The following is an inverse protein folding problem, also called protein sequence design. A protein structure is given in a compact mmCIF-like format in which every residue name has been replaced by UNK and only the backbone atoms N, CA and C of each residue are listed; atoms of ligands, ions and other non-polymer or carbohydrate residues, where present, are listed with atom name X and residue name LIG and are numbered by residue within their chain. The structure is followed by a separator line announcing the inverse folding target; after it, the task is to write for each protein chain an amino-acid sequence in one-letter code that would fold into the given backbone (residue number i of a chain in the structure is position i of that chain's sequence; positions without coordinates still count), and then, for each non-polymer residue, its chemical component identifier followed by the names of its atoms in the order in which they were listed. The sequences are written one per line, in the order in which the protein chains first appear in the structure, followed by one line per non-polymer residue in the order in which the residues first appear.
data_IF_729762499567
#
_entry.id   IF_729762499567
#
_cell.length_a   1.000
_cell.length_b   1.000
_cell.length_c   1.000
_cell.angle_alpha   90.00
_cell.angle_beta   90.00
_cell.angle_gamma   90.00
#
_symmetry.space_group_name_H-M   'P 1'
#
loop_
_entity.id
_entity.type
_entity.pdbx_description
1 polymer ?
#
# COMPACT_ATOMS: atom_id res chain seq x y z
N UNK A 1 -61.26 35.20 13.70
CA UNK A 1 -60.02 35.44 14.28
C UNK A 1 -59.79 35.91 15.06
N UNK A 2 -59.18 35.25 16.11
CA UNK A 2 -58.69 35.59 17.51
C UNK A 2 -57.79 37.09 17.62
N UNK A 3 -59.04 38.08 18.70
CA UNK A 3 -58.33 39.18 18.82
C UNK A 3 -57.36 39.29 19.89
N UNK A 4 -55.87 39.06 19.39
CA UNK A 4 -55.49 38.97 20.56
C UNK A 4 -54.31 40.29 20.38
N UNK A 5 -54.91 41.65 20.72
CA UNK A 5 -54.56 42.85 21.42
C UNK A 5 -53.59 42.61 22.16
N UNK A 6 -52.11 42.61 21.63
CA UNK A 6 -50.80 42.38 22.54
C UNK A 6 -50.99 43.60 23.31
N UNK A 7 -51.14 44.22 24.31
CA UNK A 7 -51.06 45.29 24.86
C UNK A 7 -49.44 45.84 25.45
N UNK A 8 -48.64 47.06 24.74
CA UNK A 8 -47.45 47.23 24.99
C UNK A 8 -47.69 47.88 26.46
N UNK A 9 -46.24 47.68 27.01
CA UNK A 9 -46.21 47.49 28.61
C UNK A 9 -45.53 49.17 28.58
N UNK A 10 -46.45 50.21 29.50
CA UNK A 10 -45.71 51.47 29.91
C UNK A 10 -44.46 51.56 31.28
N UNK A 11 -43.35 52.05 30.41
CA UNK A 11 -42.30 52.31 31.77
C UNK A 11 -42.74 53.84 31.86
N UNK A 12 -42.05 54.04 32.62
CA UNK A 12 -42.16 55.57 33.50
C UNK A 12 -42.31 56.57 32.72
N UNK A 13 -41.59 56.36 31.20
CA UNK A 13 -41.43 58.18 30.33
C UNK A 13 -42.03 57.15 29.19
N UNK A 14 -42.91 56.37 28.57
CA UNK A 14 -43.25 55.93 27.43
C UNK A 14 -43.81 54.76 27.44
N UNK A 15 -43.72 54.11 25.87
CA UNK A 15 -43.37 52.67 25.86
C UNK A 15 -41.91 51.88 25.69
N UNK A 16 -42.03 50.65 26.39
CA UNK A 16 -40.73 50.00 25.67
C UNK A 16 -40.38 50.18 24.40
N UNK A 17 -39.39 50.55 23.85
CA UNK A 17 -38.71 50.32 22.54
C UNK A 17 -38.18 49.37 22.27
N UNK A 18 -37.73 48.06 23.04
CA UNK A 18 -37.44 47.02 22.50
C UNK A 18 -38.66 46.58 22.12
N UNK A 19 -40.24 46.64 23.15
CA UNK A 19 -41.19 45.72 22.84
C UNK A 19 -41.57 46.04 21.71
N UNK A 20 -42.11 47.55 21.43
CA UNK A 20 -42.07 48.49 20.74
C UNK A 20 -41.85 47.73 19.56
N UNK A 21 -40.38 47.67 19.11
CA UNK A 21 -39.60 47.68 17.74
C UNK A 21 -39.96 46.11 17.50
N UNK A 22 -40.55 45.19 18.21
CA UNK A 22 -40.47 43.66 18.04
C UNK A 22 -42.21 43.59 17.82
N UNK A 23 -43.10 44.55 18.27
CA UNK A 23 -44.64 44.87 17.67
C UNK A 23 -44.55 45.16 16.25
N UNK A 24 -43.72 46.43 16.19
CA UNK A 24 -43.60 46.66 14.69
C UNK A 24 -43.05 45.69 13.76
N UNK A 25 -42.11 45.21 14.30
CA UNK A 25 -41.42 44.10 13.28
C UNK A 25 -42.44 43.08 13.27
N UNK A 26 -43.52 42.22 13.97
CA UNK A 26 -44.39 41.71 14.00
C UNK A 26 -45.49 41.93 12.99
N UNK A 27 -46.04 43.65 13.00
CA UNK A 27 -46.57 44.37 12.47
C UNK A 27 -46.48 44.03 10.79
N UNK A 28 -45.22 44.38 10.68
CA UNK A 28 -44.55 44.44 9.48
C UNK A 28 -44.64 43.04 8.82
N UNK A 29 -43.90 42.34 9.24
CA UNK A 29 -44.31 40.73 8.87
C UNK A 29 -45.47 40.21 8.43
N UNK A 30 -46.58 40.77 9.45
CA UNK A 30 -47.79 40.58 9.28
C UNK A 30 -48.55 41.24 7.76
N UNK A 31 -48.53 42.32 7.78
CA UNK A 31 -48.70 43.55 6.23
C UNK A 31 -47.79 42.51 5.74
N UNK A 32 -46.48 42.39 5.45
CA UNK A 32 -46.03 41.37 3.90
C UNK A 32 -46.75 40.59 3.61
N UNK A 33 -47.13 39.62 5.17
CA UNK A 33 -48.09 38.32 4.64
C UNK A 33 -48.96 38.77 3.94
N UNK A 34 -50.22 39.35 4.70
CA UNK A 34 -51.38 39.71 3.85
C UNK A 34 -50.93 41.01 2.81
N UNK A 35 -50.29 41.61 2.55
CA UNK A 35 -49.86 41.86 1.41
C UNK A 35 -49.76 40.93 0.11
N UNK A 36 -48.68 39.78 0.51
CA UNK A 36 -48.16 38.81 -0.18
C UNK A 36 -50.00 38.00 -0.76
N UNK A 37 -50.77 38.10 0.51
CA UNK A 37 -51.77 37.23 0.37
C UNK A 37 -53.04 38.43 -0.99
N UNK A 38 -52.49 39.10 -0.68
CA UNK A 38 -53.43 40.42 -1.45
C UNK A 38 -53.01 40.28 -3.17
N UNK A 39 -51.51 39.99 -3.19
CA UNK A 39 -51.15 39.90 -4.57
C UNK A 39 -51.74 38.84 -5.13
N UNK A 40 -51.65 37.90 -4.24
CA UNK A 40 -52.25 36.47 -4.68
C UNK A 40 -53.76 36.51 -5.20
N UNK A 41 -54.12 36.95 -3.78
CA UNK A 41 -56.07 37.09 -4.29
C UNK A 41 -56.19 38.07 -5.37
N UNK A 42 -55.63 38.99 -5.89
CA UNK A 42 -54.79 39.87 -6.80
C UNK A 42 -55.11 39.41 -7.79
N UNK A 43 -54.14 38.49 -8.52
CA UNK A 43 -53.84 37.60 -9.31
C UNK A 43 -54.94 36.24 -9.65
N UNK A 44 -55.30 35.66 -8.34
CA UNK A 44 -56.29 34.95 -8.42
C UNK A 44 -58.00 35.78 -9.38
N UNK A 45 -57.60 36.55 -8.79
CA UNK A 45 -58.84 37.90 -9.06
C UNK A 45 -59.07 38.31 -10.74
N UNK A 46 -57.91 38.67 -11.32
CA UNK A 46 -57.25 38.52 -12.26
C UNK A 46 -57.76 37.32 -13.25
N UNK A 47 -56.99 36.03 -12.55
CA UNK A 47 -57.09 34.94 -13.62
C UNK A 47 -58.91 34.27 -13.40
N UNK A 48 -59.24 34.35 -12.61
CA UNK A 48 -61.29 34.70 -13.01
C UNK A 48 -61.61 35.89 -13.53
N UNK A 49 -61.26 37.01 -13.72
CA UNK A 49 -62.15 37.85 -14.35
C UNK A 49 -61.38 37.24 -15.75
N UNK A 50 -60.06 37.02 -16.36
CA UNK A 50 -59.99 36.34 -17.68
C UNK A 50 -61.02 35.30 -17.88
N UNK A 51 -60.99 34.34 -16.93
CA UNK A 51 -62.01 33.15 -17.22
C UNK A 51 -63.54 33.33 -17.21
N UNK A 52 -63.96 34.19 -16.76
CA UNK A 52 -65.03 34.95 -16.58
C UNK A 52 -65.30 35.74 -18.27
N UNK A 53 -64.57 36.37 -18.73
CA UNK A 53 -64.44 36.99 -19.72
C UNK A 53 -64.64 36.05 -20.80
N UNK A 54 -63.82 34.97 -20.96
CA UNK A 54 -63.55 33.89 -21.98
C UNK A 54 -64.92 33.00 -21.77
N UNK A 55 -65.65 33.04 -20.17
CA UNK A 55 -66.78 31.90 -20.39
C UNK A 55 -68.25 33.04 -20.94
N UNK A 56 -67.76 34.37 -21.06
CA UNK A 56 -68.78 35.12 -21.44
C UNK A 56 -68.63 35.57 -22.69
N UNK A 57 -67.17 35.25 -23.17
CA UNK A 57 -66.76 35.44 -25.05
C UNK A 57 -68.05 33.80 -25.38
N UNK A 58 -67.41 32.63 -24.53
CA UNK A 58 -67.77 31.39 -25.39
C UNK A 58 -69.58 31.57 -24.67
N UNK A 59 -69.93 32.03 -24.05
CA UNK A 59 -71.71 32.19 -23.94
C UNK A 59 -72.08 33.03 -24.70
N UNK A 60 -71.90 34.29 -25.27
CA UNK A 60 -71.99 34.85 -26.46
C UNK A 60 -71.95 34.32 -27.60
N UNK A 61 -71.22 33.23 -28.01
CA UNK A 61 -70.94 32.76 -28.84
C UNK A 61 -71.80 30.92 -29.31
N UNK A 62 -72.54 30.56 -28.18
CA UNK A 62 -73.31 29.68 -27.90
C UNK A 62 -74.66 30.00 -28.33
N UNK A 63 -74.92 31.22 -28.33
CA UNK A 63 -76.59 31.58 -29.21
C UNK A 63 -77.29 31.17 -30.50
N UNK A 64 -76.42 30.26 -31.47
CA UNK A 64 -76.31 29.05 -32.39
C UNK A 64 -74.92 29.15 -32.59
N UNK A 65 -74.04 27.58 -32.81
CA UNK A 65 -72.70 27.58 -33.09
C UNK A 65 -72.77 27.71 -34.13
N UNK A 66 -72.19 29.24 -35.23
CA UNK A 66 -71.82 29.27 -36.38
C UNK A 66 -70.75 28.46 -37.11
N UNK A 67 -70.52 28.53 -38.05
CA UNK A 67 -69.10 27.18 -38.77
C UNK A 67 -68.08 28.09 -38.38
N UNK A 68 -67.96 29.78 -38.07
CA UNK A 68 -66.88 30.26 -37.78
C UNK A 68 -66.57 30.31 -36.04
N UNK A 69 -67.49 30.07 -35.82
CA UNK A 69 -67.21 30.19 -34.02
C UNK A 69 -66.32 28.58 -33.76
N UNK A 70 -67.02 27.60 -34.09
CA UNK A 70 -66.72 26.29 -34.47
C UNK A 70 -65.29 26.32 -34.84
N UNK A 71 -65.19 26.98 -35.79
CA UNK A 71 -63.53 26.81 -36.36
C UNK A 71 -62.93 27.46 -35.63
N UNK A 72 -63.05 28.67 -34.81
CA UNK A 72 -61.75 29.46 -33.41
C UNK A 72 -62.07 28.76 -32.61
N UNK A 73 -62.69 27.63 -32.05
CA UNK A 73 -62.34 26.49 -31.01
C UNK A 73 -61.79 26.10 -31.04
N UNK A 74 -61.74 25.32 -32.95
CA UNK A 74 -61.22 23.75 -33.35
C UNK A 74 -59.25 24.49 -33.86
N UNK A 75 -59.75 25.65 -34.37
CA UNK A 75 -57.92 25.97 -34.02
C UNK A 75 -57.10 26.40 -32.67
N UNK A 76 -58.21 26.56 -31.74
CA UNK A 76 -57.17 27.00 -30.66
C UNK A 76 -57.35 25.34 -29.80
N UNK A 77 -57.92 24.81 -29.76
CA UNK A 77 -57.76 23.15 -29.89
C UNK A 77 -56.55 22.80 -30.31
N UNK A 78 -56.19 22.73 -31.83
CA UNK A 78 -55.25 21.77 -32.61
C UNK A 78 -53.91 22.90 -32.24
N UNK A 79 -54.10 23.80 -31.92
CA UNK A 79 -52.70 24.30 -31.17
C UNK A 79 -52.46 24.18 -29.53
N UNK A 80 -53.12 23.92 -29.32
CA UNK A 80 -53.47 23.07 -27.71
C UNK A 80 -52.16 22.13 -27.93
N UNK A 81 -53.06 21.28 -28.89
CA UNK A 81 -52.14 19.60 -28.93
C UNK A 81 -51.25 19.73 -29.94
N UNK A 82 -50.65 20.76 -29.98
CA UNK A 82 -49.82 21.04 -31.55
C UNK A 82 -48.68 21.56 -30.28
N UNK A 83 -48.78 22.63 -29.20
CA UNK A 83 -47.85 22.61 -28.28
C UNK A 83 -47.96 21.36 -26.81
N UNK A 84 -48.70 21.24 -27.00
CA UNK A 84 -48.28 19.91 -26.25
C UNK A 84 -47.69 18.72 -26.06
N UNK A 85 -47.77 18.11 -27.88
CA UNK A 85 -46.81 17.48 -28.52
C UNK A 85 -45.45 18.07 -28.33
N UNK A 86 -45.15 19.13 -28.57
CA UNK A 86 -43.98 19.56 -28.57
C UNK A 86 -43.36 19.86 -26.97
N UNK A 87 -43.92 19.93 -26.40
CA UNK A 87 -43.79 20.11 -24.57
C UNK A 87 -43.79 18.46 -24.39
N UNK A 88 -44.12 17.10 -24.81
CA UNK A 88 -44.04 16.16 -24.86
C UNK A 88 -42.29 15.58 -25.14
N UNK A 89 -42.44 16.15 -26.28
CA UNK A 89 -40.73 16.29 -27.26
C UNK A 89 -39.91 16.87 -26.13
N UNK A 90 -40.09 17.41 -25.60
CA UNK A 90 -39.33 18.88 -25.22
C UNK A 90 -38.85 18.65 -23.54
N UNK A 91 -39.77 17.91 -22.93
CA UNK A 91 -39.69 16.71 -21.85
C UNK A 91 -38.78 15.79 -21.80
N UNK A 92 -38.86 14.65 -22.63
CA UNK A 92 -38.29 13.84 -22.86
C UNK A 92 -37.29 13.79 -23.38
N UNK A 93 -36.39 14.88 -24.43
CA UNK A 93 -35.23 14.71 -24.49
C UNK A 93 -34.47 16.13 -23.28
N UNK A 94 -34.95 16.57 -22.30
CA UNK A 94 -34.57 16.90 -21.10
C UNK A 94 -34.63 16.21 -20.32
N UNK A 95 -34.71 15.24 -20.31
CA UNK A 95 -34.95 13.60 -19.67
C UNK A 95 -33.79 12.79 -20.16
N UNK A 96 -33.87 12.92 -21.01
CA UNK A 96 -32.51 11.85 -21.74
C UNK A 96 -31.13 12.95 -21.23
N UNK A 97 -31.02 13.91 -21.49
CA UNK A 97 -29.73 14.86 -21.46
C UNK A 97 -29.79 14.41 -19.87
N UNK A 98 -30.74 14.51 -18.75
CA UNK A 98 -30.51 14.19 -17.45
C UNK A 98 -29.64 12.66 -17.06
N UNK A 99 -30.14 11.82 -17.96
CA UNK A 99 -30.02 10.51 -17.63
C UNK A 99 -28.34 10.45 -18.00
N UNK A 100 -28.15 10.72 -19.72
CA UNK A 100 -26.67 11.30 -20.17
C UNK A 100 -25.87 11.58 -19.04
N UNK A 101 -26.15 12.79 -18.46
CA UNK A 101 -25.63 13.75 -16.99
C UNK A 101 -25.04 12.81 -15.96
N UNK A 102 -26.40 12.13 -15.53
CA UNK A 102 -26.56 11.20 -14.54
C UNK A 102 -25.59 9.59 -14.94
N UNK A 103 -25.66 9.50 -15.61
CA UNK A 103 -24.40 7.80 -16.62
C UNK A 103 -23.10 8.25 -16.47
N UNK A 104 -22.78 9.73 -16.85
CA UNK A 104 -21.79 10.42 -17.39
C UNK A 104 -20.84 10.58 -15.87
N UNK A 105 -21.17 11.13 -14.83
CA UNK A 105 -21.05 11.12 -13.58
C UNK A 105 -21.04 9.84 -12.43
N UNK A 106 -22.17 9.03 -13.07
CA UNK A 106 -21.80 7.60 -12.39
C UNK A 106 -20.04 7.02 -13.02
N UNK A 107 -20.33 7.15 -14.11
CA UNK A 107 -18.94 6.45 -15.01
C UNK A 107 -17.43 7.47 -14.09
N UNK A 108 -17.53 8.55 -14.02
CA UNK A 108 -16.63 9.47 -13.18
C UNK A 108 -16.36 8.60 -12.19
N UNK A 109 -17.48 8.64 -11.06
CA UNK A 109 -17.05 7.71 -9.94
C UNK A 109 -16.58 6.41 -9.83
N UNK A 110 -17.14 6.07 -10.41
CA UNK A 110 -16.41 4.23 -10.82
C UNK A 110 -14.73 4.35 -11.33
N UNK A 111 -14.53 5.11 -12.00
CA UNK A 111 -13.24 5.30 -12.51
C UNK A 111 -12.45 6.07 -11.24
N UNK A 112 -13.15 7.02 -10.51
CA UNK A 112 -12.35 7.80 -9.39
C UNK A 112 -12.18 6.63 -8.47
N UNK A 113 -13.12 5.32 -8.40
CA UNK A 113 -13.41 4.66 -6.98
C UNK A 113 -12.05 3.09 -7.38
N UNK A 114 -11.94 3.14 -8.57
CA UNK A 114 -11.14 1.83 -9.32
C UNK A 114 -9.80 2.22 -9.53
N UNK A 115 -9.50 4.03 -9.37
CA UNK A 115 -8.27 3.98 -9.36
C UNK A 115 -7.49 4.41 -8.00
N UNK A 116 -8.60 4.34 -6.92
CA UNK A 116 -8.21 4.66 -5.63
C UNK A 116 -7.93 3.14 -4.85
N UNK A 117 -8.63 2.43 -5.55
CA UNK A 117 -8.50 0.80 -5.15
C UNK A 117 -7.38 0.27 -5.98
N UNK A 118 -7.39 0.41 -7.13
CA UNK A 118 -5.62 0.44 -7.78
C UNK A 118 -4.04 0.97 -7.22
N UNK A 119 -4.61 1.91 -6.62
CA UNK A 119 -3.15 2.70 -6.38
C UNK A 119 -3.21 2.14 -4.33
N UNK A 120 -4.36 1.82 -4.06
CA UNK A 120 -3.93 1.24 -2.62
C UNK A 120 -3.63 -0.71 -2.67
N UNK A 121 -4.10 -0.92 -3.70
CA UNK A 121 -3.13 -2.68 -3.59
C UNK A 121 -2.19 -2.70 -4.28
N UNK A 122 -1.67 -2.09 -5.49
CA UNK A 122 -0.76 -1.88 -5.73
C UNK A 122 0.38 -1.02 -4.57
N UNK A 123 -0.18 -0.24 -3.91
CA UNK A 123 0.68 0.18 -2.64
C UNK A 123 0.91 -0.30 -1.25
N UNK A 124 -0.03 -1.21 -1.14
CA UNK A 124 -0.04 -3.03 -0.33
C UNK A 124 0.63 -3.71 -0.88
N UNK A 125 0.71 -4.33 -1.66
CA UNK A 125 1.72 -5.33 -2.83
C UNK A 125 3.19 -4.81 -2.68
N UNK A 126 3.92 -3.37 -2.38
CA UNK A 126 5.16 -3.03 -2.64
C UNK A 126 5.44 -3.04 -1.50
N UNK A 127 4.74 -2.69 0.08
CA UNK A 127 5.04 -2.38 1.28
C UNK A 127 5.18 -3.98 1.94
N UNK A 128 4.39 -5.04 1.40
CA UNK A 128 4.47 -5.93 1.99
C UNK A 128 5.61 -6.65 1.26
N UNK A 129 6.45 -6.82 -0.03
CA UNK A 129 7.05 -6.72 -1.28
C UNK A 129 8.83 -6.45 0.28
N UNK A 130 8.82 -4.91 0.31
CA UNK A 130 9.40 -4.05 1.04
C UNK A 130 9.67 -4.82 2.17
N UNK A 131 8.89 -5.20 3.10
CA UNK A 131 8.65 -5.52 4.71
C UNK A 131 9.87 -7.03 4.40
N UNK A 132 9.29 -7.88 3.51
CA UNK A 132 9.63 -9.18 3.40
C UNK A 132 11.48 -9.04 3.03
N UNK A 133 11.86 -8.52 2.19
CA UNK A 133 13.13 -8.01 1.64
C UNK A 133 14.03 -7.39 2.69
N UNK A 134 13.33 -6.70 3.45
CA UNK A 134 13.84 -6.03 4.68
C UNK A 134 14.47 -7.11 5.84
N UNK A 135 13.18 -7.98 6.11
CA UNK A 135 13.24 -8.47 7.14
C UNK A 135 13.98 -9.98 7.03
N UNK A 136 14.54 -9.88 5.29
CA UNK A 136 15.17 -11.21 4.78
C UNK A 136 16.67 -10.70 5.18
N UNK A 137 16.92 -9.63 4.77
CA UNK A 137 18.11 -8.88 5.07
C UNK A 137 18.71 -8.66 6.17
N UNK A 138 17.67 -8.09 7.21
CA UNK A 138 18.29 -8.22 8.53
C UNK A 138 18.38 -9.93 8.95
N UNK A 139 17.61 -10.79 8.77
CA UNK A 139 17.79 -12.26 9.07
C UNK A 139 19.17 -12.54 8.78
N UNK A 140 19.47 -12.36 7.11
CA UNK A 140 20.71 -12.99 6.30
C UNK A 140 22.04 -11.66 7.57
N UNK A 141 21.32 -11.12 7.76
CA UNK A 141 23.14 -10.20 8.39
C UNK A 141 23.06 -10.83 9.81
N UNK A 142 22.22 -10.86 10.59
CA UNK A 142 22.27 -11.65 11.62
C UNK A 142 22.67 -12.94 11.82
N UNK A 143 22.33 -13.95 10.81
CA UNK A 143 22.96 -15.11 10.55
C UNK A 143 24.57 -15.17 10.12
N UNK A 144 25.18 -14.16 9.26
CA UNK A 144 26.45 -13.87 8.75
C UNK A 144 27.44 -13.41 10.31
N UNK A 145 26.61 -12.23 10.78
CA UNK A 145 27.28 -11.44 12.24
C UNK A 145 27.40 -12.28 13.51
N UNK A 146 26.25 -13.68 13.79
CA UNK A 146 26.41 -14.96 14.39
C UNK A 146 27.66 -15.94 14.18
N UNK A 147 27.37 -16.24 12.99
CA UNK A 147 28.21 -16.63 12.36
C UNK A 147 29.98 -16.24 12.84
N UNK A 148 30.13 -15.20 12.16
CA UNK A 148 31.59 -14.33 12.43
C UNK A 148 31.51 -14.34 13.98
N UNK A 149 30.80 -13.68 14.85
CA UNK A 149 31.24 -13.51 16.29
C UNK A 149 31.42 -14.82 16.73
N UNK A 150 30.91 -16.24 16.26
CA UNK A 150 31.37 -17.47 16.76
C UNK A 150 32.68 -17.83 16.61
N UNK A 151 33.40 -17.67 15.16
CA UNK A 151 34.40 -17.96 14.30
C UNK A 151 35.57 -16.86 15.34
N UNK A 152 35.10 -15.90 15.31
CA UNK A 152 36.03 -14.72 16.71
C UNK A 152 36.34 -15.48 17.63
N UNK A 153 35.51 -15.76 18.69
CA UNK A 153 35.50 -16.57 20.35
C UNK A 153 36.32 -17.69 19.80
N UNK A 154 35.92 -18.37 18.86
CA UNK A 154 36.81 -20.08 18.76
C UNK A 154 38.01 -19.79 18.45
N UNK A 155 38.71 -18.62 17.85
CA UNK A 155 40.32 -17.87 17.40
C UNK A 155 40.87 -17.79 18.27
N UNK A 156 40.00 -16.82 18.95
CA UNK A 156 40.02 -16.34 19.86
C UNK A 156 40.56 -17.34 21.37
N UNK A 157 40.04 -17.98 20.92
CA UNK A 157 39.92 -19.51 22.22
C UNK A 157 41.38 -20.24 22.15
N UNK A 158 41.61 -20.72 20.63
CA UNK A 158 42.57 -21.27 20.03
C UNK A 158 43.64 -20.61 20.37
N UNK A 159 43.79 -19.33 19.98
CA UNK A 159 44.85 -18.80 19.82
C UNK A 159 45.73 -18.65 21.95
N UNK A 160 44.81 -18.28 22.72
CA UNK A 160 44.81 -18.48 23.81
C UNK A 160 45.55 -20.04 24.61
N UNK A 161 44.59 -21.18 23.85
CA UNK A 161 45.13 -22.29 24.64
C UNK A 161 46.45 -22.38 23.68
N UNK A 162 47.25 -22.04 22.37
CA UNK A 162 48.27 -22.39 21.88
C UNK A 162 48.95 -21.44 22.53
N UNK A 163 49.04 -20.31 23.09
CA UNK A 163 49.89 -19.37 24.02
C UNK A 163 50.29 -19.80 25.58
N UNK A 164 48.86 -20.06 25.89
CA UNK A 164 49.51 -21.23 27.05
C UNK A 164 50.11 -22.28 27.34
N UNK A 165 49.74 -23.35 25.96
CA UNK A 165 50.77 -24.66 25.37
C UNK A 165 52.35 -24.45 25.30
N UNK A 166 52.78 -22.90 24.28
CA UNK A 166 53.67 -22.72 23.93
C UNK A 166 54.55 -22.00 25.17
N UNK A 167 53.72 -21.73 26.38
CA UNK A 167 54.59 -20.63 27.31
C UNK A 167 54.82 -21.89 28.24
N UNK A 168 54.08 -22.90 28.05
CA UNK A 168 54.26 -24.14 29.42
C UNK A 168 55.44 -25.02 28.61
N UNK A 169 55.31 -25.36 27.29
CA UNK A 169 56.84 -25.56 26.37
C UNK A 169 57.70 -24.99 26.80
N UNK A 170 57.75 -23.62 26.98
CA UNK A 170 58.76 -23.32 26.64
C UNK A 170 59.51 -23.04 28.07
N UNK A 171 58.40 -23.14 28.86
CA UNK A 171 59.05 -23.26 30.42
C UNK A 171 59.88 -24.23 30.48
N UNK A 172 58.82 -25.25 29.94
CA UNK A 172 59.76 -26.87 30.52
C UNK A 172 61.03 -27.08 29.91
N UNK A 173 61.17 -26.21 28.65
CA UNK A 173 62.47 -26.53 27.68
C UNK A 173 63.16 -25.81 28.50
N UNK A 174 63.04 -24.65 28.73
CA UNK A 174 63.94 -23.85 29.95
C UNK A 174 64.51 -24.84 30.94
N UNK A 175 63.67 -24.93 32.15
CA UNK A 175 63.95 -25.93 32.94
C UNK A 175 64.69 -26.66 32.95
N UNK A 176 64.42 -27.89 31.97
CA UNK A 176 65.33 -29.00 31.32
C UNK A 176 66.45 -28.49 31.10
N UNK A 177 66.97 -27.65 30.30
CA UNK A 177 67.96 -27.07 29.75
C UNK A 177 69.10 -26.71 31.10
N UNK A 178 67.80 -26.16 31.92
CA UNK A 178 69.09 -25.58 33.16
C UNK A 178 69.33 -26.76 33.83
N UNK A 179 68.67 -27.41 34.66
CA UNK A 179 68.90 -29.00 35.12
C UNK A 179 69.91 -29.71 34.32
N UNK A 180 69.89 -29.95 33.32
CA UNK A 180 70.85 -30.91 32.15
C UNK A 180 72.09 -30.35 32.40
N UNK A 181 72.23 -28.50 32.37
CA UNK A 181 73.55 -27.81 32.60
C UNK A 181 73.81 -27.56 33.47
N UNK A 182 72.76 -27.53 34.92
CA UNK A 182 73.88 -27.79 36.72
C UNK A 182 74.08 -29.35 36.85
N UNK A 183 73.54 -30.17 36.39
CA UNK A 183 73.82 -31.74 36.30
C UNK A 183 75.16 -31.77 35.64
N UNK A 184 75.61 -31.05 34.31
CA UNK A 184 76.50 -31.61 33.86
C UNK A 184 77.41 -30.84 34.18
N UNK A 185 77.49 -29.86 35.10
CA UNK A 185 78.65 -28.94 35.66
C UNK A 185 78.73 -29.54 36.98
N UNK A 186 77.91 -29.77 37.84
CA UNK A 186 78.30 -30.68 38.95
C UNK A 186 78.95 -31.97 38.92
N UNK A 187 78.86 -33.06 37.74
CA UNK A 187 80.18 -33.94 37.19
C UNK A 187 81.34 -33.75 36.77
N UNK A 188 81.15 -32.06 36.03
CA UNK A 188 82.54 -31.84 35.77
C UNK A 188 83.79 -31.29 37.09
N UNK A 189 82.56 -31.22 37.86
CA UNK A 189 83.39 -30.31 38.97
C UNK A 189 83.98 -31.93 39.93
N UNK A 190 83.20 -32.44 40.49
CA UNK A 190 83.35 -33.72 41.04
C UNK A 190 84.50 -34.38 40.08
N UNK A 191 84.28 -34.39 38.87
CA UNK A 191 85.52 -35.27 38.12
C UNK A 191 86.79 -34.39 38.63
N UNK A 192 86.92 -33.21 38.40
CA UNK A 192 87.79 -32.03 38.23
C UNK A 192 88.63 -32.28 39.75
N UNK A 193 87.66 -32.51 40.60
CA UNK A 193 87.73 -32.22 42.07
C UNK A 193 88.73 -33.86 42.49
N UNK A 194 87.95 -35.09 41.57
CA UNK A 194 89.06 -36.31 41.70
C UNK A 194 90.02 -36.16 40.94
N UNK A 195 90.07 -36.17 40.17
CA UNK A 195 91.67 -35.76 39.27
C UNK A 195 92.54 -34.72 40.18
N UNK A 196 92.23 -33.49 40.60
CA UNK A 196 93.12 -32.89 41.27
C UNK A 196 93.57 -33.81 42.75
N UNK A 197 92.76 -34.25 43.45
CA UNK A 197 92.97 -35.40 44.67
C UNK A 197 94.11 -36.55 43.99
N UNK A 198 93.51 -36.82 43.01
CA UNK A 198 94.60 -38.27 42.16
C UNK A 198 95.88 -37.51 42.05
N UNK A 199 96.02 -36.53 41.26
CA UNK A 199 97.32 -34.97 41.31
C UNK A 199 98.30 -35.38 42.18
N UNK A 200 97.48 -35.41 43.45
CA UNK A 200 97.92 -34.14 44.99
C UNK A 200 98.51 -36.24 44.95
N UNK A 201 97.76 -36.75 45.11
CA UNK A 201 97.86 -38.70 46.26
C UNK A 201 99.71 -39.03 44.68
N UNK A 202 99.34 -39.08 43.40
CA UNK A 202 100.52 -39.13 42.42
C UNK A 202 101.56 -38.15 42.98
N UNK A 203 101.80 -37.51 43.00
CA UNK A 203 102.86 -36.30 43.18
C UNK A 203 103.64 -37.32 45.12
N UNK A 204 103.03 -37.15 46.10
CA UNK A 204 103.49 -37.89 46.69
C UNK A 204 103.62 -39.74 46.53
N UNK A 205 103.03 -40.11 45.46
CA UNK A 205 103.22 -41.60 45.66
C UNK A 205 104.63 -41.37 44.59
N UNK A 206 105.01 -40.31 43.85
CA UNK A 206 106.44 -40.29 43.09
C UNK A 206 107.36 -40.06 44.24
N UNK A 207 107.40 -39.17 44.68
CA UNK A 207 107.91 -38.64 46.34
C UNK A 207 108.28 -40.00 46.90
N UNK A 208 107.32 -40.92 47.56
CA UNK A 208 107.99 -42.16 47.71
C UNK A 208 108.24 -42.91 47.26
N UNK A 209 108.49 -43.24 45.78
CA UNK A 209 109.12 -44.10 44.93
C UNK A 209 108.04 -45.41 44.71
N UNK A 210 107.20 -45.44 44.44
CA UNK A 210 105.89 -46.44 44.58
C UNK A 210 105.30 -46.58 43.17
N UNK A 211 106.04 -47.31 42.19
CA UNK A 211 106.02 -46.95 41.04
C UNK A 211 104.77 -48.19 40.33
N UNK A 212 104.42 -49.12 41.57
CA UNK A 212 102.94 -49.89 41.00
C UNK A 212 102.12 -49.40 41.26
N UNK A 213 101.91 -48.42 41.87
CA UNK A 213 100.87 -47.22 42.54
C UNK A 213 99.95 -46.23 41.48
N UNK A 214 101.18 -46.45 40.94
CA UNK A 214 101.19 -44.76 39.55
C UNK A 214 100.16 -45.58 38.72
N UNK A 215 100.98 -46.82 38.23
CA UNK A 215 99.92 -47.51 37.45
C UNK A 215 98.58 -47.48 37.37
N UNK A 216 97.78 -47.81 38.83
CA UNK A 216 96.62 -48.28 39.27
C UNK A 216 95.97 -46.58 39.77
N UNK A 217 96.93 -45.58 39.57
CA UNK A 217 95.99 -44.41 39.56
C UNK A 217 95.66 -43.18 38.37
N UNK A 218 96.90 -43.81 37.49
CA UNK A 218 96.63 -43.31 36.06
C UNK A 218 95.00 -44.01 35.17
N UNK A 219 94.96 -45.41 35.48
CA UNK A 219 93.69 -46.26 35.15
C UNK A 219 92.42 -45.55 36.14
N UNK A 220 92.74 -44.95 37.41
CA UNK A 220 91.49 -44.29 38.14
C UNK A 220 91.46 -42.79 37.19
N UNK A 221 92.32 -42.27 36.19
CA UNK A 221 91.77 -40.76 35.94
C UNK A 221 91.32 -41.59 34.32
N UNK A 222 92.24 -42.37 34.47
CA UNK A 222 91.33 -42.53 32.54
C UNK A 222 90.29 -42.96 32.76
N UNK A 223 89.51 -44.28 33.41
CA UNK A 223 88.02 -44.20 34.19
C UNK A 223 87.24 -43.02 34.01
N UNK A 224 88.15 -42.52 35.35
CA UNK A 224 87.03 -41.24 35.73
C UNK A 224 86.84 -39.87 34.51
N UNK A 225 87.66 -40.01 33.38
CA UNK A 225 87.36 -39.20 32.20
C UNK A 225 86.74 -40.10 31.13
N UNK A 226 86.70 -41.67 30.98
CA UNK A 226 86.06 -42.31 30.31
C UNK A 226 84.32 -42.22 30.67
N UNK A 227 84.24 -42.18 32.08
CA UNK A 227 83.03 -41.77 32.99
C UNK A 227 82.13 -40.43 32.90
N UNK A 228 83.14 -39.31 32.34
CA UNK A 228 82.69 -38.41 32.20
C UNK A 228 82.48 -37.85 30.79
N UNK A 229 82.88 -38.41 29.74
CA UNK A 229 82.49 -38.63 28.55
C UNK A 229 81.43 -39.15 28.27
N UNK A 230 81.20 -40.17 28.61
CA UNK A 230 80.07 -41.43 28.74
C UNK A 230 78.86 -40.76 28.91
N UNK A 231 78.49 -39.86 30.60
CA UNK A 231 77.57 -39.31 31.07
C UNK A 231 77.21 -37.71 30.19
N UNK A 232 78.70 -37.29 29.66
CA UNK A 232 78.24 -36.22 28.00
C UNK A 232 77.48 -36.67 27.24
N UNK A 233 77.75 -37.66 26.66
CA UNK A 233 77.12 -38.53 25.87
C UNK A 233 75.61 -38.31 26.05
N UNK A 234 75.66 -39.33 27.06
CA UNK A 234 73.68 -39.86 27.76
C UNK A 234 73.25 -38.28 28.00
N UNK A 235 73.57 -37.17 28.16
CA UNK A 235 72.98 -35.38 28.96
C UNK A 235 72.65 -35.28 27.35
N UNK A 236 73.29 -35.32 26.46
CA UNK A 236 73.32 -34.85 25.17
C UNK A 236 72.19 -35.86 24.49
N UNK A 237 72.66 -37.07 24.43
CA UNK A 237 71.17 -37.59 23.83
C UNK A 237 69.60 -37.79 24.52
N UNK A 238 69.59 -37.42 25.94
CA UNK A 238 68.73 -37.22 26.88
C UNK A 238 67.97 -35.98 26.63
N UNK A 239 68.96 -34.74 26.10
CA UNK A 239 68.40 -33.35 25.86
C UNK A 239 68.15 -33.21 24.33
N UNK A 240 68.39 -34.34 23.45
CA UNK A 240 67.80 -34.21 22.24
C UNK A 240 66.44 -34.85 22.37
N UNK A 241 66.75 -36.30 22.74
CA UNK A 241 65.16 -36.59 22.96
C UNK A 241 63.93 -35.87 23.30
N UNK A 242 64.11 -34.92 24.32
CA UNK A 242 62.90 -34.59 25.21
C UNK A 242 62.87 -33.07 24.39
N UNK A 243 63.67 -32.49 23.54
CA UNK A 243 63.61 -31.51 22.53
C UNK A 243 62.77 -31.74 21.61
N UNK A 244 63.11 -33.02 20.84
CA UNK A 244 62.37 -33.76 19.49
C UNK A 244 61.02 -34.42 20.42
N UNK A 245 60.82 -34.67 21.48
CA UNK A 245 59.23 -34.56 22.12
C UNK A 245 58.51 -33.15 22.30
N UNK A 246 58.98 -32.04 22.56
CA UNK A 246 58.51 -30.91 22.69
C UNK A 246 58.59 -30.44 21.30
N UNK A 247 58.96 -30.18 20.29
CA UNK A 247 58.84 -30.05 18.79
C UNK A 247 57.45 -30.81 18.54
N UNK A 248 57.55 -32.39 18.32
CA UNK A 248 56.19 -33.05 18.32
C UNK A 248 54.87 -32.61 19.04
N UNK A 249 54.78 -32.34 20.23
CA UNK A 249 53.81 -31.90 20.77
C UNK A 249 53.40 -30.52 20.16
N UNK A 250 54.36 -29.47 19.93
CA UNK A 250 54.09 -28.38 19.28
C UNK A 250 53.44 -28.38 17.99
N UNK A 251 53.74 -28.76 17.31
CA UNK A 251 53.66 -29.10 15.73
C UNK A 251 51.97 -29.93 16.14
N UNK A 252 51.89 -30.68 16.86
CA UNK A 252 50.63 -31.20 17.33
C UNK A 252 49.54 -30.31 17.41
N UNK A 253 49.62 -29.36 18.30
CA UNK A 253 48.99 -28.13 18.70
C UNK A 253 48.70 -27.35 17.41
N UNK A 254 49.66 -26.71 16.56
CA UNK A 254 49.46 -26.46 15.14
C UNK A 254 48.30 -26.94 14.46
N UNK A 255 48.84 -28.04 14.75
CA UNK A 255 47.87 -28.81 12.77
C UNK A 255 46.42 -28.98 13.86
N UNK A 256 46.06 -29.14 15.22
CA UNK A 256 45.05 -28.90 15.99
C UNK A 256 44.23 -27.59 15.39
N UNK A 257 45.45 -26.33 15.65
CA UNK A 257 44.80 -24.78 15.31
C UNK A 257 44.45 -24.66 13.60
N UNK A 258 45.62 -25.04 13.01
CA UNK A 258 44.93 -25.60 11.64
C UNK A 258 43.44 -25.81 11.26
N UNK A 259 43.47 -27.02 11.72
CA UNK A 259 42.23 -27.80 11.75
C UNK A 259 41.40 -26.94 11.67
N UNK A 260 41.25 -26.66 12.89
CA UNK A 260 39.84 -25.51 13.77
C UNK A 260 39.79 -24.94 12.80
N UNK A 261 40.69 -23.49 12.42
CA UNK A 261 40.98 -22.33 11.33
C UNK A 261 39.71 -23.33 10.20
N UNK A 262 40.02 -23.99 9.37
CA UNK A 262 39.62 -25.14 8.60
C UNK A 262 38.06 -24.79 8.18
N UNK A 263 37.53 -25.63 9.39
CA UNK A 263 36.29 -25.76 9.80
C UNK A 263 35.38 -24.79 10.09
N UNK A 264 36.00 -23.34 10.89
CA UNK A 264 35.44 -21.96 10.75
C UNK A 264 35.52 -21.11 9.60
N UNK A 265 36.18 -21.47 8.95
CA UNK A 265 36.05 -21.07 7.45
C UNK A 265 34.95 -21.82 6.97
N UNK A 266 35.25 -22.99 6.93
CA UNK A 266 33.96 -23.51 6.31
C UNK A 266 32.54 -23.24 6.88
N UNK A 267 32.10 -23.49 7.81
CA UNK A 267 31.34 -22.54 8.87
C UNK A 267 30.56 -21.38 7.98
N UNK A 268 31.59 -20.29 8.54
CA UNK A 268 31.40 -19.15 7.85
C UNK A 268 30.86 -19.27 6.27
N UNK A 269 31.47 -19.75 5.21
CA UNK A 269 31.32 -19.90 4.16
C UNK A 269 29.43 -20.43 3.82
N UNK A 270 29.35 -21.48 4.61
CA UNK A 270 27.86 -22.22 4.74
C UNK A 270 27.08 -21.22 5.28
N UNK A 271 27.31 -19.72 6.54
CA UNK A 271 26.34 -18.90 6.75
C UNK A 271 26.41 -18.15 5.62
N UNK A 272 27.13 -17.62 5.01
CA UNK A 272 27.15 -16.86 3.51
C UNK A 272 26.60 -17.22 2.68
N UNK A 273 25.95 -18.91 1.98
CA UNK A 273 25.73 -19.37 1.48
C UNK A 273 24.08 -19.69 1.54
N UNK A 274 23.39 -19.97 2.88
CA UNK A 274 22.60 -19.96 3.47
C UNK A 274 21.85 -18.47 3.20
N UNK A 275 22.32 -17.35 4.02
CA UNK A 275 21.84 -16.00 3.73
C UNK A 275 21.77 -15.64 2.43
N UNK A 276 22.59 -16.43 1.69
CA UNK A 276 22.65 -15.54 -0.10
C UNK A 276 20.96 -16.46 -0.99
N UNK A 277 21.16 -17.80 -0.07
CA UNK A 277 19.57 -18.62 -0.34
C UNK A 277 18.09 -17.87 0.20
N UNK A 278 18.32 -17.57 1.12
CA UNK A 278 17.29 -16.63 2.03
C UNK A 278 16.24 -15.05 1.37
N UNK A 279 18.17 -14.31 0.77
CA UNK A 279 18.00 -12.92 0.25
C UNK A 279 17.21 -13.87 -0.95
N UNK A 280 17.79 -14.71 -1.95
CA UNK A 280 16.94 -15.10 -3.23
C UNK A 280 15.81 -15.56 -3.28
N UNK A 281 15.62 -16.44 -2.23
CA UNK A 281 14.11 -16.72 -2.04
C UNK A 281 13.41 -15.55 -1.68
N UNK A 282 13.82 -14.42 -1.00
CA UNK A 282 13.08 -13.16 -0.37
C UNK A 282 12.73 -12.50 -1.72
N UNK A 283 13.40 -12.33 -2.29
CA UNK A 283 13.42 -11.45 -3.62
C UNK A 283 12.38 -12.25 -4.74
N UNK A 284 12.77 -13.50 -4.56
CA UNK A 284 11.80 -14.27 -6.02
C UNK A 284 10.18 -14.22 -5.19
N UNK A 285 9.92 -14.31 -3.61
CA UNK A 285 8.73 -14.32 -3.22
C UNK A 285 8.21 -12.78 -3.65
N UNK A 286 9.04 -11.95 -3.02
CA UNK A 286 8.49 -10.78 -3.30
C UNK A 286 8.10 -10.14 -4.65
N UNK A 287 8.94 -10.62 -6.27
CA UNK A 287 8.38 -10.81 -7.50
C UNK A 287 7.04 -11.17 -7.59
N UNK A 288 6.81 -12.43 -7.40
CA UNK A 288 5.42 -13.65 -7.33
C UNK A 288 4.58 -11.92 -6.44
N UNK A 289 4.75 -11.61 -5.17
CA UNK A 289 3.51 -10.93 -4.40
C UNK A 289 3.11 -9.89 -5.66
N UNK A 290 4.43 -8.93 -6.26
CA UNK A 290 4.36 -7.35 -7.16
C UNK A 290 3.48 -8.39 -8.28
N UNK A 291 4.01 -9.59 -8.98
CA UNK A 291 2.95 -10.46 -9.92
C UNK A 291 1.76 -10.23 -10.09
N UNK A 292 1.44 -11.37 -8.50
CA UNK A 292 0.12 -11.59 -8.72
C UNK A 292 -0.97 -10.40 -7.89
N UNK A 293 -0.65 -9.45 -7.18
CA UNK A 293 -0.91 -8.41 -7.46
C UNK A 293 -1.50 -7.00 -8.44
N UNK A 294 -0.43 -7.31 -9.31
CA UNK A 294 -0.45 -6.73 -10.37
C UNK A 294 -1.22 -7.27 -11.56
N UNK A 295 -1.73 -9.14 -11.81
CA UNK A 295 -2.99 -9.48 -12.31
C UNK A 295 -4.29 -9.14 -11.83
N UNK A 296 -3.79 -9.43 -10.36
CA UNK A 296 -5.83 -8.60 -9.36
C UNK A 296 -6.05 -7.31 -10.02
N UNK A 297 -5.05 -6.16 -10.10
CA UNK A 297 -5.51 -5.20 -10.72
C UNK A 297 -5.92 -5.06 -12.09
N UNK A 298 -4.94 -5.76 -12.97
CA UNK A 298 -5.47 -5.85 -14.48
C UNK A 298 -6.61 -6.34 -14.59
N UNK A 299 -7.17 -7.57 -13.55
CA UNK A 299 -8.68 -8.39 -13.83
C UNK A 299 -9.85 -7.36 -12.99
N UNK A 300 -9.46 -6.17 -12.43
CA UNK A 300 -10.22 -4.95 -11.26
C UNK A 300 -10.24 -3.96 -12.72
N UNK A 301 -9.54 -3.67 -12.82
CA UNK A 301 -9.54 -2.74 -14.19
C UNK A 301 -10.39 -3.58 -15.33
N UNK A 302 -10.28 -4.68 -15.71
CA UNK A 302 -11.26 -4.75 -16.67
C UNK A 302 -12.52 -5.24 -16.16
N UNK A 303 -12.80 -5.83 -15.24
CA UNK A 303 -14.17 -5.74 -14.26
C UNK A 303 -14.97 -4.35 -14.50
N UNK A 304 -13.91 -3.48 -14.35
CA UNK A 304 -14.62 -2.20 -13.87
C UNK A 304 -15.09 -1.15 -15.26
N UNK A 305 -14.13 -1.68 -16.49
CA UNK A 305 -14.29 -1.33 -17.63
C UNK A 305 -15.46 -1.84 -18.16
N UNK A 306 -15.84 -2.86 -17.93
CA UNK A 306 -17.28 -3.89 -18.63
C UNK A 306 -17.99 -3.53 -17.64
N UNK A 307 -18.38 -3.02 -16.24
CA UNK A 307 -19.36 -2.71 -15.61
C UNK A 307 -19.63 -1.28 -16.26
N UNK A 308 -18.53 -0.42 -16.14
CA UNK A 308 -19.00 1.27 -16.78
C UNK A 308 -19.45 1.18 -18.58
N UNK A 309 -19.17 0.36 -19.46
CA UNK A 309 -19.80 0.29 -20.44
C UNK A 309 -20.92 -0.14 -20.13
N UNK A 310 -21.23 -1.25 -19.41
CA UNK A 310 -22.78 -1.76 -18.94
C UNK A 310 -23.69 -0.58 -18.77
N UNK A 311 -23.11 0.24 -18.26
CA UNK A 311 -23.81 1.37 -17.34
C UNK A 311 -24.23 2.97 -18.26
N UNK A 312 -23.33 2.91 -19.14
CA UNK A 312 -23.40 3.55 -20.36
C UNK A 312 -24.50 2.99 -21.11
N UNK A 313 -24.09 1.97 -21.99
CA UNK A 313 -25.05 1.39 -23.25
C UNK A 313 -26.60 1.21 -21.95
N UNK A 314 -26.62 0.89 -21.01
CA UNK A 314 -28.39 0.86 -20.56
C UNK A 314 -28.61 2.04 -20.12
N UNK A 315 -27.73 3.53 -19.94
CA UNK A 315 -28.49 4.48 -20.03
C UNK A 315 -28.68 5.35 -21.20
N UNK A 316 -28.38 4.67 -22.32
CA UNK A 316 -28.54 5.23 -23.62
C UNK A 316 -29.38 4.69 -24.20
N UNK A 317 -29.62 2.94 -23.94
CA UNK A 317 -30.69 2.54 -24.27
C UNK A 317 -32.23 3.09 -23.61
N UNK A 318 -32.17 3.47 -22.86
CA UNK A 318 -32.86 4.34 -21.71
C UNK A 318 -33.72 5.26 -22.14
N UNK A 319 -32.82 6.20 -22.83
CA UNK A 319 -33.02 7.38 -23.27
C UNK A 319 -33.44 7.35 -24.92
N UNK A 320 -33.01 6.41 -25.19
CA UNK A 320 -33.58 6.31 -26.69
C UNK A 320 -35.06 5.79 -26.57
N UNK A 321 -35.06 4.83 -25.83
CA UNK A 321 -36.69 4.33 -25.46
C UNK A 321 -37.68 5.29 -25.02
N UNK A 322 -36.78 6.11 -24.20
CA UNK A 322 -38.14 7.16 -23.56
C UNK A 322 -37.69 8.72 -24.92
N UNK A 323 -37.30 8.94 -25.90
CA UNK A 323 -37.68 9.84 -26.96
C UNK A 323 -38.19 9.00 -27.98
N UNK A 324 -38.16 7.65 -28.40
CA UNK A 324 -38.55 7.10 -29.34
C UNK A 324 -40.49 6.56 -28.68
N UNK A 325 -40.27 6.77 -27.58
CA UNK A 325 -42.22 7.01 -27.05
C UNK A 325 -42.83 8.46 -27.12
N UNK A 326 -42.03 9.21 -26.94
CA UNK A 326 -42.68 10.69 -27.03
C UNK A 326 -42.64 10.97 -28.20
N UNK A 327 -41.84 10.64 -29.07
CA UNK A 327 -41.95 10.99 -30.90
C UNK A 327 -42.88 10.11 -30.96
N UNK A 328 -43.35 9.25 -30.68
CA UNK A 328 -44.22 8.27 -31.02
C UNK A 328 -45.67 9.02 -30.76
N UNK A 329 -46.01 9.09 -29.37
CA UNK A 329 -46.98 9.64 -28.82
C UNK A 329 -47.31 11.17 -29.39
N UNK A 330 -46.34 12.20 -29.72
CA UNK A 330 -46.06 12.97 -30.82
C UNK A 330 -46.61 13.16 -31.93
N UNK A 331 -46.20 12.20 -32.88
CA UNK A 331 -46.87 11.93 -34.09
C UNK A 331 -47.97 11.27 -33.70
N UNK A 332 -48.90 10.50 -32.98
CA UNK A 332 -50.08 10.26 -33.15
C UNK A 332 -51.22 11.58 -32.62
N UNK A 333 -50.38 12.33 -31.60
CA UNK A 333 -51.13 13.47 -31.42
C UNK A 333 -51.85 14.60 -32.61
N UNK A 334 -50.18 14.77 -33.11
CA UNK A 334 -50.02 15.28 -34.85
C UNK A 334 -51.08 14.66 -36.00
N UNK A 335 -51.59 13.33 -35.71
CA UNK A 335 -52.21 12.32 -36.62
C UNK A 335 -54.03 12.69 -36.57
N UNK A 336 -54.07 12.57 -35.20
CA UNK A 336 -55.39 13.00 -34.22
C UNK A 336 -55.41 14.12 -34.60
N UNK A 337 -54.78 15.17 -34.74
CA UNK A 337 -54.93 16.38 -34.81
C UNK A 337 -55.55 17.11 -36.70
N UNK A 338 -54.72 16.25 -37.14
CA UNK A 338 -54.53 16.15 -39.33
C UNK A 338 -56.19 15.52 -39.08
N UNK A 339 -56.59 14.39 -38.83
CA UNK A 339 -57.83 14.10 -39.04
C UNK A 339 -58.74 15.00 -38.42
N UNK A 340 -58.70 15.47 -37.18
CA UNK A 340 -59.60 16.09 -36.90
C UNK A 340 -59.94 17.76 -37.58
N UNK A 341 -58.74 18.23 -38.26
CA UNK A 341 -59.14 18.76 -39.18
C UNK A 341 -59.80 18.74 -40.36
N UNK A 342 -59.45 17.75 -41.46
CA UNK A 342 -59.76 17.30 -42.30
C UNK A 342 -61.21 16.99 -42.22
N UNK A 343 -61.76 16.61 -41.22
CA UNK A 343 -62.86 16.61 -41.10
C UNK A 343 -63.87 17.35 -40.69
N UNK A 344 -63.11 18.42 -39.93
CA UNK A 344 -63.55 19.66 -39.78
C UNK A 344 -63.65 20.37 -41.46
N UNK A 345 -62.88 20.34 -42.16
CA UNK A 345 -63.07 21.09 -43.30
C UNK A 345 -64.08 20.69 -44.35
N UNK A 346 -64.14 19.21 -44.14
CA UNK A 346 -64.77 18.68 -44.81
C UNK A 346 -66.63 18.90 -44.32
N UNK A 347 -67.01 18.81 -43.10
CA UNK A 347 -67.97 19.62 -42.29
C UNK A 347 -68.60 21.07 -43.23
N UNK A 348 -67.34 21.61 -42.91
CA UNK A 348 -67.56 23.49 -43.59
C UNK A 348 -67.87 23.38 -44.95
N UNK A 349 -67.17 22.30 -45.55
CA UNK A 349 -67.79 22.24 -46.69
C UNK A 349 -69.13 22.30 -47.41
N UNK A 350 -69.35 20.87 -46.63
CA UNK A 350 -70.62 20.59 -46.41
C UNK A 350 -72.21 21.38 -46.18
N UNK A 351 -71.56 22.30 -44.99
CA UNK A 351 -72.28 23.20 -44.49
C UNK A 351 -72.82 24.19 -45.56
N UNK A 352 -71.31 24.82 -45.98
CA UNK A 352 -71.54 25.92 -47.24
C UNK A 352 -72.24 25.35 -48.59
N UNK A 353 -72.28 24.01 -48.87
CA UNK A 353 -73.15 23.17 -49.89
C UNK A 353 -74.45 22.72 -49.58
N UNK A 354 -74.95 23.16 -48.33
CA UNK A 354 -76.17 23.17 -48.11
C UNK A 354 -76.48 24.52 -47.99
N UNK A 355 -76.05 25.66 -47.26
CA UNK A 355 -75.93 26.42 -47.57
C UNK A 355 -76.31 27.51 -48.87
N UNK A 356 -75.82 27.62 -49.72
CA UNK A 356 -75.69 27.77 -51.45
C UNK A 356 -76.97 27.03 -51.61
N UNK A 357 -77.68 25.59 -51.83
CA UNK A 357 -78.08 25.41 -51.90
C UNK A 357 -79.69 25.78 -51.60
N UNK A 358 -79.83 26.07 -49.89
CA UNK A 358 -80.58 27.05 -49.74
C UNK A 358 -80.89 28.11 -50.11
N UNK A 359 -80.08 29.04 -50.26
CA UNK A 359 -80.29 30.66 -51.36
C UNK A 359 -80.75 30.28 -52.57
N UNK A 360 -79.87 29.09 -53.14
CA UNK A 360 -80.85 28.67 -54.79
C UNK A 360 -82.08 28.29 -54.76
N UNK A 361 -82.36 27.68 -53.33
CA UNK A 361 -84.00 27.63 -53.80
C UNK A 361 -84.97 28.56 -53.42
N UNK A 362 -84.74 29.62 -52.20
CA UNK A 362 -84.85 30.23 -52.05
C UNK A 362 -84.87 31.94 -53.05
N UNK A 363 -84.06 31.81 -53.93
CA UNK A 363 -84.19 32.68 -55.20
C UNK A 363 -84.66 32.15 -56.14
N UNK A 364 -84.92 30.31 -56.65
CA UNK A 364 -85.70 29.94 -57.13
C UNK A 364 -87.72 30.26 -56.77
N UNK A 365 -87.69 30.49 -55.14
CA UNK A 365 -88.91 30.67 -54.54
C UNK A 365 -89.28 32.07 -55.02
N UNK A 366 -88.98 32.79 -55.26
CA UNK A 366 -88.93 34.26 -55.69
C UNK A 366 -89.35 35.04 -57.18
N UNK A 367 -88.80 33.92 -57.76
CA UNK A 367 -88.92 34.24 -59.20
C UNK A 367 -90.29 33.14 -59.85
N UNK A 368 -91.37 32.80 -58.68
CA UNK A 368 -92.81 32.36 -59.67
C UNK A 368 -93.89 33.58 -58.88
#
# INVERSE_FOLDING_TARGET
MPNDTEEIPRSVRGYDRATVDRVIAKLRRELMTSKALFDEQAERMRDLENAVAELRHDAEHTSKPTAATLNTRLHRLLREAEKEAAEIVNRATAEGERMQHVSARDRERVEADLNARVANERSVALSEAHVLISGAKSSAERIVDDARRRAHRLVEEAERISGEVRGATATEAARLKASARNESELIIAEAARGVAEFKLRFATDITAGRVAQLGRELAGILKLEAETAVAREEAEKAYTLRHNEAVMATQKYLDEAESKLKTLRASIREAELTSLAIMERAEREAIDIVADASAQVESLVANARDEAVRVVDSAETRAASILADAEERASQLIAQREASNSFVVKMNAEAENIATREQKKDAANTQT
#
